data_IF_526365053033
#
_entry.id   IF_526365053033
#
_cell.length_a   1.000
_cell.length_b   1.000
_cell.length_c   1.000
_cell.angle_alpha   90.00
_cell.angle_beta   90.00
_cell.angle_gamma   90.00
#
_symmetry.space_group_name_H-M   'P 1'
#
loop_
_entity.id
_entity.type
_entity.pdbx_description
1 polymer ?
#
# COMPACT_ATOMS: atom_id res chain seq x y z
N UNK A 1 -16.99 7.61 -35.43
CA UNK A 1 -17.92 6.78 -35.38
C UNK A 1 -18.29 6.01 -34.49
N UNK A 2 -18.58 6.15 -33.33
CA UNK A 2 -19.18 5.31 -32.30
C UNK A 2 -19.66 4.34 -32.49
N UNK A 3 -18.95 3.06 -32.89
CA UNK A 3 -20.05 1.76 -33.03
C UNK A 3 -20.90 1.13 -31.91
N UNK A 4 -22.01 1.64 -31.58
CA UNK A 4 -22.92 1.60 -30.87
C UNK A 4 -23.40 -0.23 -30.59
N UNK A 5 -23.01 -0.95 -30.14
CA UNK A 5 -22.82 -2.30 -29.83
C UNK A 5 -24.12 -2.25 -28.68
N UNK A 6 -24.53 -3.62 -29.04
CA UNK A 6 -25.78 -3.82 -28.17
C UNK A 6 -25.56 -4.78 -26.80
N UNK A 7 -24.88 -4.44 -25.79
CA UNK A 7 -24.19 -5.28 -24.79
C UNK A 7 -25.78 -5.65 -23.67
N UNK A 8 -25.02 -6.50 -22.91
CA UNK A 8 -25.63 -6.68 -21.68
C UNK A 8 -26.07 -5.52 -21.13
N UNK A 9 -27.05 -5.46 -19.98
CA UNK A 9 -27.51 -3.95 -19.38
C UNK A 9 -26.78 -4.24 -18.06
N UNK A 10 -26.14 -3.38 -18.20
CA UNK A 10 -24.86 -3.01 -17.13
C UNK A 10 -22.91 -3.74 -17.41
N UNK A 11 -22.94 -3.76 -18.90
CA UNK A 11 -21.56 -4.57 -19.19
C UNK A 11 -21.43 -3.33 -20.70
N UNK A 12 -20.23 -3.00 -20.33
CA UNK A 12 -19.12 -2.56 -21.31
C UNK A 12 -18.04 -3.22 -22.02
N UNK A 13 -17.85 -2.63 -22.83
CA UNK A 13 -16.53 -2.98 -24.06
C UNK A 13 -15.28 -3.03 -23.35
N UNK A 14 -14.44 -4.00 -23.99
CA UNK A 14 -13.35 -4.13 -23.09
C UNK A 14 -12.43 -2.89 -23.17
N UNK A 15 -12.43 -2.29 -24.72
CA UNK A 15 -12.05 -0.95 -24.92
C UNK A 15 -12.33 0.28 -24.01
N UNK A 16 -13.24 0.23 -23.84
CA UNK A 16 -14.30 1.15 -22.63
C UNK A 16 -14.18 0.93 -21.02
N UNK A 17 -13.77 -0.41 -20.76
CA UNK A 17 -13.47 -0.71 -19.52
C UNK A 17 -12.05 -0.43 -19.32
N UNK A 18 -11.65 -0.43 -20.48
CA UNK A 18 -9.63 -0.10 -20.12
C UNK A 18 -9.71 2.21 -19.99
N UNK A 19 -10.36 2.68 -20.60
CA UNK A 19 -10.83 4.06 -20.66
C UNK A 19 -11.78 4.49 -19.38
N UNK A 20 -12.28 3.72 -18.38
CA UNK A 20 -13.06 3.70 -17.14
C UNK A 20 -11.42 3.63 -16.03
N UNK A 21 -10.61 2.71 -16.28
CA UNK A 21 -9.82 1.98 -15.66
C UNK A 21 -8.91 3.39 -15.40
N UNK A 22 -8.44 4.37 -16.67
CA UNK A 22 -7.38 5.20 -16.60
C UNK A 22 -8.33 6.18 -16.34
N UNK A 23 -9.35 6.57 -16.47
CA UNK A 23 -10.09 7.56 -15.92
C UNK A 23 -9.91 7.54 -14.27
N UNK A 24 -10.10 6.24 -13.51
CA UNK A 24 -10.11 6.61 -12.13
C UNK A 24 -8.39 6.51 -11.55
N UNK A 25 -7.93 5.63 -12.24
CA UNK A 25 -6.20 5.94 -12.06
C UNK A 25 -5.30 7.04 -12.28
N UNK A 26 -6.43 8.37 -13.07
CA UNK A 26 -6.26 10.36 -13.31
C UNK A 26 -5.03 9.70 -14.87
N UNK A 27 -4.57 8.51 -15.36
CA UNK A 27 -3.66 8.58 -16.37
C UNK A 27 -4.00 9.57 -17.85
N UNK A 28 -3.13 10.49 -17.73
CA UNK A 28 -3.21 11.60 -18.67
C UNK A 28 -3.36 11.18 -20.36
N UNK A 29 -2.69 9.84 -20.38
CA UNK A 29 -2.20 9.55 -21.80
C UNK A 29 -3.61 8.58 -22.00
N UNK A 30 -4.84 9.02 -23.19
CA UNK A 30 -5.99 8.31 -23.48
C UNK A 30 -6.01 6.76 -24.37
N UNK A 31 -4.36 6.67 -25.05
CA UNK A 31 -3.72 6.16 -25.97
C UNK A 31 -3.31 4.67 -25.42
N UNK A 32 -3.44 5.09 -23.66
CA UNK A 32 -2.44 3.87 -23.17
C UNK A 32 -3.30 2.82 -23.16
N UNK A 33 -2.32 1.19 -23.18
CA UNK A 33 -3.46 -0.02 -23.45
C UNK A 33 -2.68 -0.85 -21.98
N UNK A 34 -1.70 -0.54 -21.14
CA UNK A 34 -1.38 -0.81 -20.45
C UNK A 34 -1.92 -2.00 -19.03
N UNK A 35 -3.72 -1.57 -19.08
CA UNK A 35 -4.67 -2.45 -18.65
C UNK A 35 -5.61 -3.17 -19.50
N UNK A 36 -5.49 -2.79 -20.74
CA UNK A 36 -6.40 -3.09 -22.14
C UNK A 36 -6.18 -4.94 -21.90
N UNK A 37 -4.25 -5.36 -21.94
CA UNK A 37 -4.40 -7.11 -22.35
C UNK A 37 -4.99 -7.80 -20.88
N UNK A 38 -5.20 -7.28 -19.64
CA UNK A 38 -5.17 -7.33 -18.15
C UNK A 38 -6.61 -7.95 -18.52
N UNK A 39 -7.74 -6.46 -18.59
CA UNK A 39 -8.89 -7.12 -18.65
C UNK A 39 -9.00 -8.15 -19.94
N UNK A 40 -8.56 -8.18 -21.23
CA UNK A 40 -9.39 -8.95 -22.47
C UNK A 40 -8.31 -10.37 -21.85
N UNK A 41 -7.31 -10.82 -20.65
CA UNK A 41 -7.31 -12.02 -20.58
C UNK A 41 -8.36 -12.17 -19.45
N UNK A 42 -8.31 -11.32 -18.16
CA UNK A 42 -9.53 -11.85 -17.51
C UNK A 42 -10.71 -11.71 -18.22
N UNK A 43 -11.61 -11.46 -18.86
CA UNK A 43 -12.59 -11.02 -19.52
C UNK A 43 -12.52 -12.65 -20.28
N UNK A 44 -11.47 -13.54 -20.74
CA UNK A 44 -11.42 -14.42 -21.54
C UNK A 44 -11.48 -15.85 -20.22
N UNK A 45 -11.13 -15.06 -19.47
CA UNK A 45 -11.45 -16.25 -17.90
C UNK A 45 -12.60 -16.31 -17.32
N UNK A 46 -13.11 -15.33 -17.62
CA UNK A 46 -14.76 -15.14 -17.07
C UNK A 46 -14.46 -14.25 -15.66
N UNK A 47 -13.02 -13.77 -15.26
CA UNK A 47 -13.16 -12.33 -14.70
C UNK A 47 -13.83 -11.23 -15.10
N UNK A 48 -14.26 -10.49 -14.05
CA UNK A 48 -14.79 -9.08 -14.34
C UNK A 48 -16.20 -9.70 -14.69
N UNK A 49 -17.06 -10.50 -14.26
CA UNK A 49 -18.39 -11.17 -15.43
C UNK A 49 -18.09 -11.45 -16.96
N UNK A 50 -17.04 -11.31 -17.28
CA UNK A 50 -16.53 -11.33 -18.57
C UNK A 50 -17.07 -12.24 -19.13
N UNK A 51 -17.95 -12.20 -20.58
CA UNK A 51 -18.74 -12.76 -21.39
C UNK A 51 -18.00 -12.37 -22.84
N UNK A 52 -18.33 -13.69 -23.60
CA UNK A 52 -18.06 -13.48 -25.18
C UNK A 52 -19.29 -12.56 -26.08
N UNK A 53 -18.71 -11.59 -26.55
CA UNK A 53 -19.75 -10.83 -27.23
C UNK A 53 -19.67 -11.05 -28.69
N UNK A 54 -20.72 -11.91 -28.95
CA UNK A 54 -20.61 -12.10 -30.97
C UNK A 54 -19.40 -12.92 -31.00
N UNK A 55 -18.88 -13.04 -32.51
CA UNK A 55 -17.49 -13.55 -32.50
C UNK A 55 -16.22 -13.35 -32.32
N UNK A 56 -15.95 -11.92 -32.07
CA UNK A 56 -14.53 -11.52 -31.48
C UNK A 56 -14.62 -10.58 -30.99
N UNK A 57 -15.06 -10.73 -29.93
CA UNK A 57 -15.32 -9.25 -28.65
C UNK A 57 -15.46 -9.99 -27.40
N UNK A 58 -15.16 -9.17 -26.46
CA UNK A 58 -15.76 -9.52 -24.95
C UNK A 58 -16.27 -8.52 -24.34
N UNK A 59 -17.75 -8.89 -23.73
CA UNK A 59 -18.06 -7.46 -22.74
C UNK A 59 -17.48 -8.33 -21.09
N UNK A 60 -17.63 -7.09 -20.32
CA UNK A 60 -17.53 -7.05 -18.85
C UNK A 60 -18.26 -6.08 -18.11
N UNK A 61 -18.75 -6.55 -16.72
CA UNK A 61 -19.60 -5.90 -16.06
C UNK A 61 -18.86 -4.01 -15.39
N UNK A 62 -19.70 -3.04 -15.56
CA UNK A 62 -19.07 -1.97 -15.42
C UNK A 62 -18.52 -2.11 -13.86
N UNK A 63 -19.48 -2.19 -12.78
CA UNK A 63 -19.45 -2.23 -11.88
C UNK A 63 -17.81 -3.12 -11.07
N UNK A 64 -17.57 -4.44 -11.95
CA UNK A 64 -16.26 -5.15 -11.34
C UNK A 64 -15.36 -4.32 -12.10
N UNK A 65 -15.15 -3.62 -13.09
CA UNK A 65 -14.16 -2.86 -13.37
C UNK A 65 -13.87 -1.80 -12.93
N UNK A 66 -15.14 -0.83 -12.28
CA UNK A 66 -14.65 0.60 -11.24
C UNK A 66 -13.93 -0.10 -9.82
N UNK A 67 -14.69 -1.48 -9.24
CA UNK A 67 -13.91 -1.61 -8.37
C UNK A 67 -12.55 -2.41 -8.34
N UNK A 68 -12.40 -2.81 -9.61
CA UNK A 68 -11.01 -3.19 -9.78
C UNK A 68 -9.94 -2.33 -10.09
N UNK A 69 -10.63 -1.34 -10.94
CA UNK A 69 -9.53 0.12 -10.68
C UNK A 69 -9.85 0.74 -9.19
N UNK A 70 -10.02 1.23 -8.23
CA UNK A 70 -10.35 1.11 -7.20
C UNK A 70 -8.88 0.41 -5.91
N UNK A 71 -9.49 -0.71 -6.33
CA UNK A 71 -8.45 -1.26 -5.80
C UNK A 71 -7.11 -1.18 -6.11
N UNK A 72 -6.58 -1.44 -7.55
CA UNK A 72 -5.60 -0.85 -8.09
C UNK A 72 -4.77 0.70 -7.38
N UNK A 73 -6.06 1.44 -7.66
CA UNK A 73 -5.76 2.90 -6.91
C UNK A 73 -5.26 3.08 -5.23
N UNK A 74 -5.74 1.89 -4.90
CA UNK A 74 -5.38 1.48 -3.19
C UNK A 74 -4.22 1.16 -3.45
N UNK A 75 -3.70 0.14 -4.33
CA UNK A 75 -2.29 -0.66 -3.92
C UNK A 75 -1.64 0.79 -4.31
N UNK A 76 -1.69 1.41 -5.14
CA UNK A 76 -0.39 2.73 -5.73
C UNK A 76 -0.90 3.37 -5.01
N UNK A 77 -1.49 3.87 -3.87
CA UNK A 77 -1.63 5.01 -2.86
C UNK A 77 -0.57 4.50 -2.03
N UNK A 78 -0.78 3.16 -1.31
CA UNK A 78 -0.37 2.33 -0.41
C UNK A 78 1.25 2.14 -0.58
N UNK A 79 1.57 1.69 -2.14
CA UNK A 79 2.89 2.04 -2.36
C UNK A 79 3.85 3.21 -3.19
N UNK A 80 2.58 4.38 -2.58
CA UNK A 80 3.55 6.03 -2.53
C UNK A 80 4.00 6.11 -0.93
N UNK A 81 3.17 5.31 -0.34
CA UNK A 81 3.73 5.39 1.38
C UNK A 81 5.01 4.47 1.56
N UNK A 82 6.05 4.79 1.85
CA UNK A 82 7.05 3.76 2.59
C UNK A 82 6.20 3.53 4.08
N UNK A 83 5.84 2.94 3.66
CA UNK A 83 4.52 2.17 5.50
C UNK A 83 4.84 1.04 5.22
N UNK A 84 5.55 0.24 5.98
CA UNK A 84 5.76 -1.27 6.27
C UNK A 84 4.93 -1.58 7.38
N UNK A 85 3.54 -1.59 7.11
CA UNK A 85 2.62 -2.11 7.98
C UNK A 85 2.83 -3.29 8.21
N UNK A 86 3.88 -3.66 9.86
CA UNK A 86 4.39 -4.69 10.38
C UNK A 86 2.96 -5.06 11.33
N UNK A 87 2.32 -6.33 11.07
CA UNK A 87 1.13 -6.81 12.06
C UNK A 87 1.58 -7.04 13.34
N UNK A 88 2.79 -7.12 13.71
CA UNK A 88 3.51 -7.92 14.98
C UNK A 88 4.76 -7.20 14.95
N UNK A 89 4.84 -6.78 16.62
CA UNK A 89 6.06 -5.50 17.07
C UNK A 89 7.30 -6.63 17.25
N UNK A 90 6.97 -8.20 17.73
CA UNK A 90 8.01 -9.12 17.07
C UNK A 90 9.10 -8.79 16.27
N UNK A 91 8.27 -9.04 15.27
CA UNK A 91 9.12 -8.79 13.56
C UNK A 91 9.62 -7.39 13.18
N UNK A 92 9.73 -6.68 14.07
CA UNK A 92 10.51 -5.19 14.05
C UNK A 92 11.34 -5.29 14.96
N UNK A 93 11.60 -6.40 16.41
CA UNK A 93 12.67 -6.49 17.09
C UNK A 93 13.49 -7.38 16.63
N UNK A 94 13.39 -8.56 15.52
CA UNK A 94 13.45 -9.18 14.57
C UNK A 94 14.59 -9.03 13.66
N UNK A 95 14.08 -8.01 13.03
CA UNK A 95 14.60 -7.04 11.60
C UNK A 95 16.19 -6.43 12.44
N UNK A 96 16.22 -5.63 13.22
CA UNK A 96 17.26 -5.13 13.91
C UNK A 96 16.92 -3.60 13.34
N UNK A 97 16.00 -3.16 13.03
CA UNK A 97 15.36 -1.71 12.38
C UNK A 97 14.95 -1.45 13.26
N UNK A 98 15.93 -0.65 14.27
CA UNK A 98 15.49 0.06 15.84
C UNK A 98 15.30 1.54 14.87
N UNK A 99 14.22 1.99 15.17
CA UNK A 99 13.95 3.30 14.62
C UNK A 99 14.81 4.77 15.17
N UNK A 100 15.29 5.00 14.56
CA UNK A 100 15.93 6.52 14.77
C UNK A 100 15.22 7.79 15.80
N UNK A 101 16.01 8.05 16.97
CA UNK A 101 14.72 9.18 17.66
C UNK A 101 15.97 10.10 17.28
N UNK A 102 14.95 11.16 17.80
CA UNK A 102 15.53 12.73 17.76
C UNK A 102 16.39 12.78 19.31
N UNK A 103 17.26 13.98 19.10
CA UNK A 103 18.13 14.17 20.63
C UNK A 103 16.89 14.28 21.14
N UNK A 104 15.90 15.59 21.23
CA UNK A 104 14.71 15.88 21.89
C UNK A 104 14.03 14.93 22.90
N UNK A 105 13.43 13.86 21.94
CA UNK A 105 12.60 12.97 21.95
C UNK A 105 13.30 11.64 22.85
N UNK A 106 14.41 11.51 22.34
CA UNK A 106 15.73 10.68 23.51
C UNK A 106 15.51 11.35 24.50
N UNK A 107 16.02 12.89 24.91
CA UNK A 107 16.24 13.29 26.46
C UNK A 107 14.76 13.22 26.99
N UNK A 108 13.60 13.34 26.74
CA UNK A 108 12.70 12.96 27.16
C UNK A 108 11.98 12.07 27.50
N UNK A 109 12.03 10.77 26.63
CA UNK A 109 12.28 9.24 27.27
C UNK A 109 13.38 8.76 28.26
N UNK A 110 14.43 9.55 28.39
CA UNK A 110 15.33 9.27 29.29
C UNK A 110 14.80 10.06 30.58
N UNK A 111 14.16 11.62 30.60
CA UNK A 111 13.23 11.96 31.72
C UNK A 111 12.55 10.93 32.16
N UNK A 112 11.71 10.44 31.55
CA UNK A 112 10.59 9.13 31.97
C UNK A 112 10.89 8.40 32.56
N UNK A 113 11.68 7.26 32.18
CA UNK A 113 12.94 6.38 32.72
C UNK A 113 13.33 6.69 33.84
N UNK A 114 13.91 7.94 34.39
CA UNK A 114 14.24 8.18 35.65
C UNK A 114 13.16 8.13 36.25
N UNK A 115 12.06 8.73 36.19
CA UNK A 115 11.11 8.87 36.92
C UNK A 115 10.36 7.57 37.35
N UNK A 116 9.92 6.75 36.32
CA UNK A 116 9.71 5.32 36.77
C UNK A 116 10.54 4.50 37.52
N UNK A 117 11.84 4.42 37.40
CA UNK A 117 13.17 4.17 38.21
C UNK A 117 12.75 4.83 39.37
N UNK A 118 12.87 6.30 39.74
CA UNK A 118 12.54 6.85 40.89
C UNK A 118 11.68 6.58 42.03
N UNK A 119 10.13 6.60 41.46
CA UNK A 119 9.17 5.73 41.84
C UNK A 119 9.01 4.39 41.89
N UNK A 120 9.89 3.46 41.30
CA UNK A 120 9.64 2.17 41.39
C UNK A 120 9.16 1.18 40.75
N UNK A 121 8.71 1.64 39.92
CA UNK A 121 7.92 1.09 39.00
C UNK A 121 8.36 0.57 38.07
N UNK A 122 9.48 0.36 37.66
CA UNK A 122 10.54 -0.63 37.31
C UNK A 122 11.56 -1.05 37.71
N UNK A 123 12.42 -1.75 37.49
CA UNK A 123 13.40 -2.40 38.43
C UNK A 123 15.13 -1.57 37.88
N UNK A 124 16.25 -1.94 38.23
CA UNK A 124 16.87 -1.27 37.90
C UNK A 124 17.87 -1.73 36.28
N UNK A 125 17.39 -3.00 36.59
CA UNK A 125 17.63 -3.89 34.98
C UNK A 125 16.76 -3.22 33.87
N UNK A 126 15.70 -2.97 34.11
CA UNK A 126 14.89 -3.04 33.26
C UNK A 126 15.14 -1.37 32.46
N UNK A 127 15.47 -0.45 33.49
CA UNK A 127 15.99 0.64 33.48
C UNK A 127 17.33 0.89 32.70
N UNK A 128 18.49 0.34 32.91
CA UNK A 128 19.63 0.07 32.27
C UNK A 128 19.59 -0.15 30.77
N UNK A 129 18.84 -1.53 30.60
CA UNK A 129 18.36 -1.77 29.42
C UNK A 129 17.52 -0.75 28.72
N UNK A 130 17.08 0.08 29.04
CA UNK A 130 16.36 1.02 28.64
C UNK A 130 16.83 2.31 27.83
N UNK A 131 18.32 2.47 28.48
CA UNK A 131 19.06 3.54 28.64
C UNK A 131 19.85 3.38 27.57
N UNK A 132 20.41 2.23 27.72
CA UNK A 132 21.63 1.09 26.38
C UNK A 132 20.60 1.46 25.11
N UNK A 133 19.28 1.16 24.94
CA UNK A 133 18.38 1.25 23.69
C UNK A 133 18.37 2.37 23.55
N UNK A 134 17.71 3.43 24.13
CA UNK A 134 17.88 4.92 23.75
C UNK A 134 19.45 5.29 23.35
N UNK A 135 20.73 5.18 23.74
CA UNK A 135 21.53 5.33 23.59
C UNK A 135 21.80 4.85 22.02
N UNK A 136 21.66 3.52 21.52
CA UNK A 136 21.96 3.13 20.25
C UNK A 136 21.02 3.90 19.02
N UNK A 137 19.93 4.02 19.79
CA UNK A 137 19.21 4.88 18.76
C UNK A 137 19.29 6.02 18.35
N UNK A 138 19.95 6.84 19.29
CA UNK A 138 20.31 8.18 18.81
C UNK A 138 21.71 8.02 18.39
N UNK A 139 22.59 7.33 18.66
CA UNK A 139 24.03 7.55 18.01
C UNK A 139 23.78 6.41 16.65
N UNK A 140 22.80 5.81 16.39
CA UNK A 140 23.01 5.29 14.98
C UNK A 140 22.81 6.19 13.83
N UNK A 141 22.00 7.30 14.15
CA UNK A 141 22.89 8.97 13.65
C UNK A 141 24.07 8.65 12.60
N UNK A 142 24.90 8.42 13.40
CA UNK A 142 26.33 8.53 13.71
C UNK A 142 26.99 7.19 12.45
N UNK A 143 26.40 6.34 12.89
CA UNK A 143 26.74 4.72 12.61
C UNK A 143 26.65 4.60 10.67
N UNK A 144 25.51 4.87 10.59
CA UNK A 144 24.62 4.84 8.88
C UNK A 144 25.27 6.00 8.08
N UNK A 145 26.59 6.36 8.39
CA UNK A 145 26.99 7.69 7.61
C UNK A 145 28.95 6.78 7.47
N UNK A 146 28.44 5.83 6.60
CA UNK A 146 29.81 5.32 5.66
C UNK A 146 29.70 4.41 4.51
#
# INVERSE_FOLDING_TARGET
>A
MTKNYHLDLGYVTVPEANKIVLRILRITNQNDKSHYNKLLTGAKEGLYGGKKYGKRMYQVRREDIIQYAETCLQNEQLQLFDIELVTNLNKVEEANQLPKIENGTAKTIHYYLRYLKFHEIISEEVFLKGEKNLIMRVKMKDITLK
#
